data_IF_062345988360
#
_entry.id   IF_062345988360
#
_cell.length_a   1.000
_cell.length_b   1.000
_cell.length_c   1.000
_cell.angle_alpha   90.00
_cell.angle_beta   90.00
_cell.angle_gamma   90.00
#
_symmetry.space_group_name_H-M   'P 1'
#
loop_
_entity.id
_entity.type
_entity.pdbx_description
1 polymer ?
#
# COMPACT_ATOMS: atom_id res chain seq x y z
N UNK A 1 29.61 10.00 -9.92
CA UNK A 1 28.03 10.71 -9.92
C UNK A 1 27.64 9.12 -10.26
N UNK A 2 27.59 7.44 -9.49
CA UNK A 2 27.35 6.49 -10.53
C UNK A 2 25.75 6.83 -10.82
N UNK A 3 25.40 6.62 -11.98
CA UNK A 3 24.03 6.64 -12.39
C UNK A 3 23.27 5.39 -11.52
N UNK A 4 22.09 5.36 -10.91
CA UNK A 4 21.14 4.54 -10.45
C UNK A 4 21.29 3.11 -11.33
N UNK A 5 21.21 2.33 -10.77
CA UNK A 5 21.48 0.81 -11.58
C UNK A 5 20.49 0.20 -12.82
N UNK A 6 19.29 0.97 -11.96
CA UNK A 6 17.92 0.87 -13.56
C UNK A 6 18.37 1.89 -14.68
N UNK A 7 18.78 2.83 -14.82
CA UNK A 7 19.18 3.67 -15.70
C UNK A 7 20.12 2.87 -16.43
N UNK A 8 21.32 2.89 -15.75
CA UNK A 8 22.36 1.98 -16.54
C UNK A 8 22.17 0.53 -17.39
N UNK A 9 20.98 0.16 -16.54
CA UNK A 9 20.54 -1.10 -17.04
C UNK A 9 19.55 -1.15 -18.10
N UNK A 10 18.82 0.02 -18.35
CA UNK A 10 17.38 0.38 -19.16
C UNK A 10 18.58 0.99 -19.99
N UNK A 11 19.26 1.66 -20.22
CA UNK A 11 20.79 2.55 -21.26
C UNK A 11 21.05 1.32 -22.03
N UNK A 12 21.49 0.18 -21.32
CA UNK A 12 22.22 -0.62 -22.22
C UNK A 12 21.33 -1.80 -22.92
N UNK A 13 20.13 -1.69 -22.28
CA UNK A 13 19.03 -2.98 -23.21
C UNK A 13 18.40 -1.23 -24.26
N UNK A 14 18.80 -1.82 -25.39
CA UNK A 14 17.67 -1.00 -26.55
C UNK A 14 16.86 -0.74 -26.25
N UNK A 15 15.92 0.15 -26.31
CA UNK A 15 14.68 0.67 -26.19
C UNK A 15 13.72 -0.71 -26.52
N UNK A 16 13.84 -1.57 -27.66
CA UNK A 16 12.86 -2.96 -27.84
C UNK A 16 13.33 -3.97 -26.71
N UNK A 17 14.43 -4.24 -26.15
CA UNK A 17 14.52 -5.27 -25.06
C UNK A 17 13.91 -4.50 -23.60
N UNK A 18 13.38 -3.21 -23.50
CA UNK A 18 12.91 -2.88 -22.51
C UNK A 18 11.70 -2.44 -22.31
N UNK A 19 11.11 -2.80 -23.77
CA UNK A 19 9.76 -2.68 -24.04
C UNK A 19 8.73 -4.23 -24.00
N UNK A 20 10.07 -4.82 -24.26
CA UNK A 20 9.64 -6.39 -24.55
C UNK A 20 9.76 -6.63 -23.13
N UNK A 21 10.47 -6.93 -22.26
CA UNK A 21 10.80 -7.08 -20.50
C UNK A 21 9.42 -6.83 -20.11
N UNK A 22 8.92 -5.25 -20.40
CA UNK A 22 7.93 -4.81 -19.63
C UNK A 22 6.42 -5.37 -20.10
N UNK A 23 6.45 -5.80 -21.46
CA UNK A 23 5.24 -6.18 -21.88
C UNK A 23 5.04 -7.99 -21.41
N UNK A 24 6.34 -8.49 -21.57
CA UNK A 24 6.36 -10.16 -20.74
C UNK A 24 5.61 -10.11 -19.23
N UNK A 25 6.27 -9.23 -18.47
CA UNK A 25 6.02 -8.92 -17.17
C UNK A 25 4.82 -8.74 -16.83
N UNK A 26 4.18 -7.61 -17.86
CA UNK A 26 2.72 -7.28 -17.59
C UNK A 26 1.88 -8.28 -18.00
N UNK A 27 2.23 -9.00 -18.72
CA UNK A 27 1.69 -10.17 -19.49
C UNK A 27 1.43 -11.58 -18.17
N UNK A 28 2.72 -11.40 -17.63
CA UNK A 28 2.51 -12.41 -16.31
C UNK A 28 1.71 -11.86 -14.86
N UNK A 29 1.69 -10.67 -15.23
CA UNK A 29 0.70 -9.93 -14.08
C UNK A 29 -0.84 -10.01 -13.89
N UNK A 30 -1.02 -9.85 -15.89
CA UNK A 30 -2.59 -10.44 -15.71
C UNK A 30 -2.39 -11.88 -16.02
N UNK A 31 -1.80 -12.64 -16.06
CA UNK A 31 -1.87 -14.11 -16.02
C UNK A 31 -2.38 -14.48 -15.53
N UNK A 32 -1.59 -13.99 -14.12
CA UNK A 32 -1.54 -15.12 -12.68
C UNK A 32 -3.34 -14.66 -11.90
N UNK A 33 -3.80 -13.76 -11.69
CA UNK A 33 -4.96 -13.38 -11.56
C UNK A 33 -6.46 -14.94 -12.55
N UNK A 34 -5.90 -14.65 -13.56
CA UNK A 34 -7.03 -15.93 -14.88
C UNK A 34 -6.29 -16.91 -14.19
N UNK A 35 -5.48 -17.13 -13.88
CA UNK A 35 -5.22 -18.93 -13.15
C UNK A 35 -5.59 -19.15 -12.15
N UNK A 36 -5.40 -17.83 -11.08
CA UNK A 36 -6.36 -18.14 -10.08
C UNK A 36 -7.29 -18.67 -10.18
N UNK A 37 -8.13 -18.75 -11.51
CA UNK A 37 -9.85 -18.74 -11.58
C UNK A 37 -9.92 -20.27 -11.94
N UNK A 38 -8.57 -20.97 -12.64
CA UNK A 38 -8.95 -22.00 -12.94
C UNK A 38 -9.55 -23.15 -11.83
N UNK A 39 -10.12 -24.45 -11.88
CA UNK A 39 -10.72 -25.21 -11.20
C UNK A 39 -9.46 -25.69 -10.57
N UNK A 40 -9.84 -26.59 -8.77
CA UNK A 40 -8.85 -26.73 -7.91
C UNK A 40 -7.78 -28.25 -8.74
N UNK A 41 -8.49 -28.85 -9.44
CA UNK A 41 -8.09 -30.01 -9.97
C UNK A 41 -7.12 -30.00 -11.54
N UNK A 42 -6.71 -28.28 -12.17
CA UNK A 42 -5.97 -27.97 -12.92
C UNK A 42 -4.86 -27.46 -12.51
N UNK A 43 -3.26 -28.37 -13.12
CA UNK A 43 -2.22 -28.12 -13.18
C UNK A 43 -1.82 -26.79 -12.75
N UNK A 44 -2.39 -26.13 -13.66
CA UNK A 44 -1.98 -24.68 -14.51
C UNK A 44 -2.63 -23.69 -12.93
N UNK A 45 -3.77 -23.76 -11.87
CA UNK A 45 -4.16 -23.39 -11.13
C UNK A 45 -3.25 -22.50 -10.39
N UNK A 46 -2.99 -21.58 -10.27
CA UNK A 46 -2.13 -20.32 -9.50
C UNK A 46 -3.19 -20.42 -7.78
N UNK A 47 -2.49 -20.81 -6.79
CA UNK A 47 -3.46 -20.60 -4.88
C UNK A 47 -3.28 -19.11 -4.66
N UNK A 48 -4.54 -18.80 -3.74
CA UNK A 48 -4.73 -17.83 -3.33
C UNK A 48 -3.82 -16.99 -2.54
N UNK A 49 -2.89 -18.35 -2.07
CA UNK A 49 -1.67 -17.65 -1.50
C UNK A 49 -1.00 -16.51 -2.23
N UNK A 50 -0.30 -17.85 -3.16
CA UNK A 50 0.54 -17.35 -4.23
C UNK A 50 0.44 -15.55 -4.54
N UNK A 51 -1.34 -15.68 -4.91
CA UNK A 51 -1.49 -14.62 -5.29
C UNK A 51 -1.23 -13.05 -4.75
N UNK A 52 -1.68 -13.61 -3.52
CA UNK A 52 -1.33 -12.56 -2.19
C UNK A 52 0.07 -12.13 -2.16
N UNK A 53 0.83 -13.21 -2.25
CA UNK A 53 2.43 -12.93 -2.15
C UNK A 53 2.73 -12.14 -3.05
N UNK A 54 2.33 -12.23 -4.61
CA UNK A 54 2.86 -11.53 -5.63
C UNK A 54 2.45 -10.38 -5.53
N UNK A 55 1.05 -10.04 -5.08
CA UNK A 55 0.57 -8.71 -4.92
C UNK A 55 1.05 -7.67 -3.87
N UNK A 56 1.77 -8.38 -2.81
CA UNK A 56 2.51 -8.07 -1.55
C UNK A 56 4.11 -7.08 -2.38
N UNK A 57 4.71 -8.58 -2.93
CA UNK A 57 5.88 -8.07 -3.61
C UNK A 57 5.87 -6.70 -4.36
N UNK A 58 4.64 -7.24 -5.46
CA UNK A 58 4.62 -5.52 -5.97
C UNK A 58 4.23 -4.18 -5.16
N UNK A 59 3.87 -4.51 -4.23
CA UNK A 59 3.71 -3.11 -3.24
C UNK A 59 4.76 -2.89 -3.05
N UNK A 60 5.78 -3.91 -2.92
CA UNK A 60 7.20 -3.08 -2.22
C UNK A 60 7.86 -3.33 -3.32
N UNK A 61 7.90 -3.65 -4.55
CA UNK A 61 8.54 -3.01 -5.68
C UNK A 61 8.56 -1.39 -5.73
N UNK A 62 7.24 -1.68 -6.11
CA UNK A 62 7.00 0.17 -6.04
C UNK A 62 7.40 1.36 -5.34
N UNK A 63 7.12 0.86 -3.62
CA UNK A 63 8.35 1.44 -2.84
C UNK A 63 10.01 1.65 -3.31
N UNK A 64 10.29 0.31 -3.61
CA UNK A 64 11.80 0.17 -4.15
C UNK A 64 12.08 1.10 -5.13
N UNK A 65 11.46 1.14 -5.80
CA UNK A 65 11.29 2.27 -7.57
C UNK A 65 11.00 3.79 -6.72
N UNK A 66 10.24 3.90 -5.95
CA UNK A 66 10.43 5.33 -5.78
C UNK A 66 11.26 5.49 -5.00
N UNK A 67 11.93 5.12 -3.91
CA UNK A 67 12.87 5.02 -3.31
C UNK A 67 14.38 5.35 -4.08
N UNK A 68 14.23 4.25 -5.29
CA UNK A 68 15.59 4.44 -5.92
C UNK A 68 15.09 5.73 -6.82
N UNK A 69 14.12 6.24 -7.60
CA UNK A 69 13.98 7.63 -7.87
C UNK A 69 14.86 8.62 -7.28
N UNK A 70 14.31 8.92 -6.21
CA UNK A 70 14.64 10.22 -4.78
C UNK A 70 16.22 9.75 -4.80
N UNK A 71 16.86 8.29 -4.39
CA UNK A 71 18.13 8.52 -4.17
C UNK A 71 19.26 8.62 -5.50
N UNK A 72 18.52 8.49 -6.99
CA UNK A 72 19.14 8.16 -8.40
C UNK A 72 19.25 9.83 -8.57
N UNK A 73 18.06 10.41 -8.75
CA UNK A 73 17.64 11.98 -9.18
C UNK A 73 18.70 13.00 -7.93
N UNK A 74 18.03 12.71 -7.06
CA UNK A 74 18.18 13.62 -6.16
C UNK A 74 19.36 13.20 -5.04
N UNK A 75 19.99 12.37 -5.17
CA UNK A 75 20.87 11.95 -4.87
C UNK A 75 20.69 12.02 -3.18
N UNK A 76 19.84 11.96 -2.26
CA UNK A 76 18.84 11.90 -1.01
C UNK A 76 18.48 10.83 -0.84
N UNK A 77 19.16 9.95 0.75
CA UNK A 77 18.84 8.64 1.05
C UNK A 77 17.49 8.67 2.04
N UNK A 78 16.02 8.47 1.71
CA UNK A 78 15.09 8.93 2.56
C UNK A 78 14.93 7.30 3.07
N UNK A 79 14.82 7.30 4.55
CA UNK A 79 14.29 6.16 4.74
C UNK A 79 12.86 5.88 5.37
N UNK A 80 12.40 7.05 5.14
CA UNK A 80 10.76 7.67 5.43
C UNK A 80 9.85 6.80 4.14
N UNK A 81 10.31 6.44 3.32
CA UNK A 81 9.35 6.16 1.84
C UNK A 81 8.06 4.87 3.01
N UNK A 82 8.45 4.13 3.80
CA UNK A 82 7.12 3.16 4.29
C UNK A 82 6.36 3.99 5.42
N UNK A 83 6.58 5.11 5.56
CA UNK A 83 5.53 5.93 6.38
C UNK A 83 4.26 6.19 5.32
N UNK A 84 5.21 7.11 4.39
CA UNK A 84 4.11 7.80 3.02
C UNK A 84 3.15 6.89 2.56
N UNK A 85 3.58 5.46 2.38
CA UNK A 85 3.07 4.22 1.76
C UNK A 85 2.12 3.73 2.46
N UNK A 86 2.51 3.65 4.02
CA UNK A 86 1.68 3.04 5.29
C UNK A 86 0.49 4.02 4.98
N UNK A 87 0.78 5.22 5.15
CA UNK A 87 -0.81 6.34 5.25
C UNK A 87 -1.48 6.12 4.44
N UNK A 88 -0.92 6.09 2.91
CA UNK A 88 -1.92 5.58 1.72
C UNK A 88 -2.85 4.03 2.13
N UNK A 89 -2.08 3.63 2.27
CA UNK A 89 -2.45 1.92 2.90
C UNK A 89 -3.63 1.88 4.52
N UNK A 90 -3.75 2.67 4.84
CA UNK A 90 -4.28 2.98 5.98
C UNK A 90 -5.52 3.67 5.84
N UNK A 91 -5.53 4.82 4.49
CA UNK A 91 -6.83 5.23 3.58
C UNK A 91 -7.68 4.39 3.25
N UNK A 92 -6.97 3.84 2.64
CA UNK A 92 -7.47 2.54 1.46
C UNK A 92 -7.80 1.63 2.45
N UNK A 93 -7.62 1.25 3.68
CA UNK A 93 -7.88 0.14 4.32
C UNK A 93 -9.15 0.54 5.46
N UNK A 94 -8.90 1.63 5.73
CA UNK A 94 -10.14 2.14 6.59
C UNK A 94 -11.82 2.46 5.38
N UNK A 95 -11.50 2.61 4.20
CA UNK A 95 -12.55 2.70 3.38
C UNK A 95 -12.88 0.65 3.27
N UNK A 96 -12.14 0.16 3.38
CA UNK A 96 -12.45 -1.55 3.51
C UNK A 96 -12.84 -1.99 4.40
N UNK A 97 -12.91 -1.57 5.82
CA UNK A 97 -13.69 -1.40 7.28
C UNK A 97 -14.77 -0.75 7.04
N UNK A 98 -14.98 0.17 6.73
CA UNK A 98 -16.66 0.93 6.49
C UNK A 98 -17.21 0.07 5.66
N UNK A 99 -17.03 -0.64 4.47
CA UNK A 99 -17.71 -1.32 3.88
C UNK A 99 -17.45 -2.19 4.36
N UNK A 100 -17.47 -3.13 5.68
CA UNK A 100 -17.33 -4.48 5.93
C UNK A 100 -18.07 -3.93 7.00
N UNK A 101 -18.51 -3.02 7.82
CA UNK A 101 -19.31 -2.63 8.55
C UNK A 101 -20.81 -1.65 8.40
N UNK A 102 -20.70 -1.45 7.33
CA UNK A 102 -21.87 -0.65 6.86
C UNK A 102 -22.09 0.40 7.52
N UNK A 103 -23.40 0.54 8.21
CA UNK A 103 -23.45 1.86 9.05
C UNK A 103 -23.10 1.66 10.42
N UNK A 104 -22.35 0.69 10.68
CA UNK A 104 -22.11 0.78 12.00
C UNK A 104 -20.25 1.32 11.77
N UNK A 105 -19.81 1.52 13.37
CA UNK A 105 -18.58 1.63 13.37
C UNK A 105 -17.72 0.52 13.03
N UNK A 106 -16.46 0.66 12.34
CA UNK A 106 -15.18 -0.86 12.53
C UNK A 106 -15.30 -1.32 13.42
N UNK A 107 -14.99 -2.92 13.47
CA UNK A 107 -15.23 -4.12 13.93
C UNK A 107 -13.92 -3.78 15.16
N UNK A 108 -12.91 -2.98 14.95
CA UNK A 108 -11.79 -2.19 15.87
C UNK A 108 -12.07 -1.12 16.72
N UNK A 109 -13.00 -0.38 16.39
CA UNK A 109 -13.44 0.90 16.52
C UNK A 109 -14.03 0.24 18.22
N UNK A 110 -15.29 -0.44 17.78
CA UNK A 110 -16.06 -1.49 18.47
C UNK A 110 -15.32 -1.77 19.61
N UNK A 111 -14.07 -2.91 19.56
CA UNK A 111 -13.28 -3.21 20.34
C UNK A 111 -13.00 -2.52 21.51
N UNK A 112 -12.31 -1.35 20.86
CA UNK A 112 -11.47 -0.56 21.52
C UNK A 112 -12.54 0.88 22.22
N UNK A 113 -13.97 0.47 22.59
CA UNK A 113 -15.06 0.99 23.11
C UNK A 113 -15.20 2.60 22.59
N UNK A 114 -14.75 3.17 21.19
CA UNK A 114 -15.30 3.98 20.37
C UNK A 114 -16.63 4.27 20.40
N UNK A 115 -17.09 5.31 20.72
CA UNK A 115 -18.56 5.49 20.50
C UNK A 115 -18.74 6.28 19.08
N UNK A 116 -18.02 6.72 18.67
CA UNK A 116 -18.11 7.64 17.36
C UNK A 116 -16.85 7.70 16.07
N UNK A 117 -17.32 8.12 14.79
CA UNK A 117 -16.05 7.97 13.96
C UNK A 117 -15.57 9.39 13.92
N UNK A 118 -14.14 9.22 14.36
CA UNK A 118 -13.49 10.39 14.37
C UNK A 118 -13.60 11.08 12.84
N UNK A 119 -13.42 12.81 13.19
CA UNK A 119 -13.95 13.23 11.94
C UNK A 119 -12.94 13.15 11.19
N UNK A 120 -11.60 13.29 11.03
CA UNK A 120 -10.46 12.40 9.83
C UNK A 120 -10.97 11.03 8.86
N UNK A 121 -11.62 10.36 9.74
CA UNK A 121 -11.99 9.47 8.49
C UNK A 121 -13.91 9.29 8.50
N UNK A 122 -14.03 10.87 8.07
CA UNK A 122 -15.41 11.41 7.60
C UNK A 122 -15.11 11.08 6.39
N UNK A 123 -16.17 10.82 5.41
CA UNK A 123 -16.36 10.57 3.89
C UNK A 123 -15.70 9.06 3.44
N UNK A 124 -14.76 8.55 4.37
CA UNK A 124 -13.81 7.53 4.20
C UNK A 124 -14.99 6.27 3.56
N UNK A 125 -16.17 6.49 3.30
CA UNK A 125 -17.47 5.27 3.07
C UNK A 125 -17.84 5.52 1.09
N UNK A 126 -17.36 6.47 0.72
CA UNK A 126 -17.25 6.52 -0.65
C UNK A 126 -15.63 6.68 -1.24
N UNK A 127 -15.80 5.49 -2.44
CA UNK A 127 -14.42 5.46 -2.55
C UNK A 127 -13.57 6.06 -3.27
N UNK A 128 -13.86 6.65 -3.87
CA UNK A 128 -13.08 8.10 -4.64
C UNK A 128 -12.63 8.99 -3.48
N UNK A 129 -13.53 9.28 -2.91
CA UNK A 129 -12.99 10.34 -1.74
C UNK A 129 -11.65 9.48 -0.87
N UNK A 130 -11.66 8.29 -0.46
CA UNK A 130 -10.91 7.31 0.39
C UNK A 130 -9.90 7.06 -0.97
N UNK A 131 -9.75 7.04 -2.38
CA UNK A 131 -8.88 7.07 -3.04
C UNK A 131 -7.91 8.48 -3.34
N UNK A 132 -8.87 9.93 -3.04
CA UNK A 132 -8.38 10.93 -2.62
C UNK A 132 -7.38 10.67 -1.79
N UNK A 133 -8.03 10.59 -0.80
CA UNK A 133 -7.26 10.44 0.47
C UNK A 133 -5.68 9.65 0.25
N UNK A 134 -5.77 8.67 -0.37
CA UNK A 134 -4.15 7.87 -0.52
C UNK A 134 -3.31 8.80 -0.94
N UNK A 135 -3.96 9.39 -1.77
CA UNK A 135 -2.23 10.61 -2.61
C UNK A 135 -2.53 11.75 -1.77
N UNK A 136 -3.91 12.42 -1.19
CA UNK A 136 -3.84 13.39 -0.34
C UNK A 136 -2.74 13.39 0.89
N UNK A 137 -3.41 12.30 1.84
CA UNK A 137 -2.53 12.56 3.51
C UNK A 137 -0.89 11.92 2.97
N UNK A 138 -0.50 11.32 2.63
CA UNK A 138 1.19 11.30 2.28
C UNK A 138 1.68 12.04 1.53
N UNK A 139 1.05 12.55 0.41
CA UNK A 139 1.34 14.06 -0.19
C UNK A 139 1.37 15.35 0.48
N UNK A 140 0.67 15.65 1.02
CA UNK A 140 0.38 16.77 2.41
C UNK A 140 1.43 16.63 3.14
N UNK A 141 1.85 15.32 3.90
CA UNK A 141 2.89 15.13 4.89
C UNK A 141 4.17 15.22 4.41
N UNK A 142 4.57 14.45 3.34
CA UNK A 142 5.47 14.93 2.00
C UNK A 142 5.80 16.40 2.04
N UNK A 143 4.94 17.14 1.89
CA UNK A 143 5.16 18.35 1.04
C UNK A 143 5.28 19.39 2.51
N UNK A 144 5.05 19.25 3.73
CA UNK A 144 4.85 19.46 4.71
C UNK A 144 6.52 19.27 5.13
N UNK A 145 6.79 18.29 5.65
CA UNK A 145 7.99 17.52 5.60
C UNK A 145 9.28 18.21 4.64
N UNK A 146 8.99 18.07 3.51
CA UNK A 146 10.11 17.96 2.65
C UNK A 146 10.28 19.94 2.50
N UNK A 147 9.15 20.52 2.58
CA UNK A 147 9.15 22.14 2.66
C UNK A 147 10.24 22.89 3.86
N UNK A 148 9.68 22.28 5.19
CA UNK A 148 10.84 22.35 6.81
C UNK A 148 12.31 21.48 6.01
N UNK A 149 12.72 20.49 5.89
CA UNK A 149 13.59 19.81 5.28
C UNK A 149 14.53 21.00 4.51
N UNK A 150 14.04 20.99 3.31
CA UNK A 150 14.58 21.58 2.38
C UNK A 150 15.33 23.18 2.63
N UNK A 151 14.00 24.28 3.32
CA UNK A 151 14.25 24.79 3.51
C UNK A 151 15.24 25.51 5.11
N UNK A 152 15.32 24.28 5.24
CA UNK A 152 16.68 24.29 6.69
C UNK A 152 18.18 23.84 6.10
N UNK A 153 17.79 23.51 4.79
CA UNK A 153 19.24 23.25 3.82
C UNK A 153 19.97 21.77 4.68
N UNK A 154 18.63 21.33 5.07
CA UNK A 154 19.34 19.95 5.11
C UNK A 154 19.56 18.99 3.92
N UNK A 155 21.18 18.08 4.34
CA UNK A 155 21.87 17.36 2.68
C UNK A 155 22.37 16.16 3.97
N UNK A 156 22.49 15.21 2.52
CA UNK A 156 22.89 14.13 3.10
C UNK A 156 22.31 13.08 4.15
N UNK A 157 23.63 13.05 5.54
CA UNK A 157 22.95 11.79 5.84
C UNK A 157 21.98 12.46 6.99
N UNK A 158 22.25 13.74 7.31
CA UNK A 158 21.06 14.52 7.89
C UNK A 158 19.50 14.12 8.23
N UNK A 159 19.54 14.28 6.43
CA UNK A 159 17.86 14.28 5.68
C UNK A 159 18.00 12.17 5.91
N UNK A 160 18.35 11.66 6.19
CA UNK A 160 18.38 10.60 6.51
C UNK A 160 17.94 9.96 7.77
N UNK A 161 18.16 10.52 8.36
CA UNK A 161 18.15 10.56 10.23
C UNK A 161 16.83 11.31 10.54
N UNK A 162 16.80 12.34 10.04
CA UNK A 162 15.39 12.97 9.75
C UNK A 162 14.10 12.22 9.33
N UNK A 163 14.17 11.43 8.16
CA UNK A 163 12.96 10.64 7.45
C UNK A 163 12.68 9.25 8.51
N UNK A 164 14.02 9.05 9.12
CA UNK A 164 13.95 7.97 9.59
C UNK A 164 13.10 8.17 11.21
N UNK A 165 13.83 9.35 11.97
CA UNK A 165 12.80 9.47 13.09
C UNK A 165 11.55 10.20 12.68
N UNK A 166 11.53 10.34 11.36
CA UNK A 166 9.70 10.92 11.29
C UNK A 166 8.82 9.50 10.79
N UNK A 167 9.88 7.95 10.50
CA UNK A 167 9.07 7.41 10.13
C UNK A 167 8.62 6.69 11.78
N UNK A 168 9.70 6.78 12.44
CA UNK A 168 9.48 6.22 14.53
C UNK A 168 8.76 6.73 15.05
N UNK A 169 8.43 8.03 14.71
CA UNK A 169 7.32 9.03 15.52
C UNK A 169 5.82 8.75 14.66
N UNK A 170 5.93 8.13 12.99
CA UNK A 170 4.71 7.74 12.31
C UNK A 170 4.18 6.43 12.93
N UNK A 171 4.93 5.48 13.16
CA UNK A 171 4.66 4.03 13.43
C UNK A 171 4.37 4.09 15.54
N UNK A 172 4.87 4.82 16.03
CA UNK A 172 4.23 5.28 17.38
C UNK A 172 3.24 5.71 17.40
N UNK A 173 2.80 6.64 16.38
CA UNK A 173 1.18 7.22 16.25
C UNK A 173 0.12 6.12 15.58
N UNK A 174 0.81 5.51 14.37
CA UNK A 174 -0.41 4.53 14.55
C UNK A 174 -0.44 2.83 15.29
N UNK A 175 0.29 2.75 16.31
CA UNK A 175 0.19 1.82 17.49
C UNK A 175 -0.72 1.84 18.59
N UNK A 176 -1.18 3.49 18.46
CA UNK A 176 -1.57 4.00 19.75
C UNK A 176 -3.16 3.66 19.49
N UNK A 177 -4.02 2.97 20.27
CA UNK A 177 -5.30 2.18 20.11
C UNK A 177 -6.21 4.02 20.50
N UNK A 178 -5.54 5.29 20.58
CA UNK A 178 -6.67 6.23 20.82
C UNK A 178 -6.56 6.98 19.74
N UNK A 179 -5.38 6.84 18.68
CA UNK A 179 -5.56 7.38 17.66
C UNK A 179 -6.00 6.70 15.82
N UNK A 180 -7.19 6.14 16.45
CA UNK A 180 -7.80 5.44 15.32
C UNK A 180 -7.24 4.92 14.60
N UNK A 181 -6.19 4.51 14.33
CA UNK A 181 -5.69 3.47 13.41
C UNK A 181 -5.54 2.27 13.35
N UNK A 182 -6.29 1.90 14.34
CA UNK A 182 -6.34 0.02 14.88
C UNK A 182 -5.40 -0.19 15.51
N UNK A 183 -4.13 0.54 16.03
CA UNK A 183 -2.97 0.21 17.71
C UNK A 183 -2.32 -1.21 16.94
N UNK A 184 -2.59 -1.73 17.68
CA UNK A 184 -1.30 -3.10 18.05
C UNK A 184 -2.27 -4.22 16.88
N UNK A 185 -3.64 -4.19 16.56
CA UNK A 185 -4.08 -5.09 15.87
C UNK A 185 -4.33 -4.45 14.41
N UNK A 186 -3.95 -2.91 13.84
CA UNK A 186 -4.09 -3.55 12.36
C UNK A 186 -5.33 -2.89 12.22
N UNK A 187 -5.65 -2.98 11.06
CA UNK A 187 -7.02 -3.49 10.41
C UNK A 187 -6.59 -5.06 9.66
N UNK A 188 -8.14 -5.40 9.76
CA UNK A 188 -8.28 -6.65 9.54
C UNK A 188 -9.94 -6.89 8.95
N UNK A 189 -10.14 -7.99 7.94
CA UNK A 189 -11.43 -8.77 7.92
C UNK A 189 -12.34 -7.63 6.97
N UNK A 190 -11.12 -7.32 5.78
CA UNK A 190 -12.05 -6.96 4.55
C UNK A 190 -12.42 -7.92 3.78
N UNK A 191 -14.06 -7.44 3.60
CA UNK A 191 -14.88 -8.35 2.86
C UNK A 191 -14.99 -8.35 1.71
N UNK A 192 -15.22 -6.97 1.20
CA UNK A 192 -15.60 -6.09 0.07
C UNK A 192 -14.99 -4.84 -0.43
N UNK A 193 -14.97 -4.97 -1.65
CA UNK A 193 -14.38 -3.45 -2.55
C UNK A 193 -15.88 -3.46 -3.56
N UNK A 194 -16.19 -1.96 -3.61
CA UNK A 194 -17.22 -1.79 -4.59
C UNK A 194 -18.19 -2.52 -4.56
N UNK A 195 -19.02 -2.99 -3.55
CA UNK A 195 -20.10 -3.97 -3.58
C UNK A 195 -19.60 -5.69 -3.59
N UNK A 196 -18.34 -5.36 -4.62
CA UNK A 196 -17.49 -7.29 -5.28
C UNK A 196 -16.99 -7.64 -3.40
N UNK A 197 -17.75 -9.30 -3.15
CA UNK A 197 -16.79 -9.32 -1.96
C UNK A 197 -15.43 -10.21 -2.45
N UNK A 198 -14.65 -9.76 -1.45
CA UNK A 198 -13.61 -10.70 -1.78
C UNK A 198 -13.33 -12.02 -1.49
N UNK A 199 -14.68 -12.16 -0.52
CA UNK A 199 -14.39 -13.91 0.61
C UNK A 199 -14.87 -14.59 -0.96
N UNK A 200 -15.56 -14.41 -1.83
CA UNK A 200 -15.99 -15.03 -2.98
C UNK A 200 -15.12 -15.26 -4.18
N UNK A 201 -14.06 -14.56 -4.16
CA UNK A 201 -12.90 -15.07 -5.28
C UNK A 201 -11.81 -16.00 -4.25
N UNK A 202 -11.85 -15.91 -3.02
CA UNK A 202 -10.75 -17.28 -2.22
C UNK A 202 -11.53 -18.10 -1.40
N UNK A 203 -12.53 -18.30 -1.84
CA UNK A 203 -13.12 -19.74 -1.00
C UNK A 203 -14.16 -20.18 -2.25
N UNK A 204 -13.40 -21.50 -2.35
CA UNK A 204 -14.53 -22.14 -3.69
C UNK A 204 -15.71 -22.61 -2.94
N UNK A 205 -17.00 -22.48 -3.20
CA UNK A 205 -18.05 -22.99 -2.42
C UNK A 205 -17.81 -24.66 -1.88
N UNK A 206 -17.62 -24.59 -0.68
CA UNK A 206 -17.37 -25.26 0.53
C UNK A 206 -19.39 -26.09 0.41
N UNK A 207 -19.50 -27.30 -0.40
CA UNK A 207 -21.22 -27.26 -0.53
C UNK A 207 -20.81 -28.32 0.85
N UNK A 208 -21.91 -27.84 2.24
CA UNK A 208 -22.09 -28.51 3.08
C UNK A 208 -22.72 -29.59 2.67
N UNK A 209 -22.15 -31.18 2.72
CA UNK A 209 -23.26 -32.00 2.18
C UNK A 209 -24.28 -32.22 3.24
N UNK A 210 -25.55 -31.90 2.89
CA UNK A 210 -27.32 -32.10 4.39
C UNK A 210 -27.01 -33.69 4.23
#
# INVERSE_FOLDING_TARGET
>A
MNQPLLITATQKAGPRVTITVGALLLLVLLALPLLSLLPADNPLQVSAYTLTLVGKILCYAIVALALDLVWGYAGLLSLGHGLFFALGGYAMGMYLMRQAAGDGLPAFMTFLSWSELPWYWAGTEHFLWALCLVVLAPGLLALVFGFFAFRSRIKGVYFSIMTQALTFAGMLLFFRNETGFGGNNGFTNFRSILGLSLIHISEPTRRTPI
#
